data_IF_818141358196
#
_entry.id   IF_818141358196
#
_cell.length_a   1.000
_cell.length_b   1.000
_cell.length_c   1.000
_cell.angle_alpha   90.00
_cell.angle_beta   90.00
_cell.angle_gamma   90.00
#
_symmetry.space_group_name_H-M   'P 1'
#
loop_
_entity.id
_entity.type
_entity.pdbx_description
1 polymer ?
#
# COMPACT_ATOMS: atom_id res chain seq x y z
N UNK A 1 -22.17 58.32 -14.75
CA UNK A 1 -20.94 58.45 -14.59
C UNK A 1 -20.89 57.18 -13.10
N UNK A 2 -21.05 56.30 -13.31
CA UNK A 2 -20.42 55.22 -11.85
C UNK A 2 -19.12 55.64 -11.10
N UNK A 3 -18.72 55.47 -9.92
CA UNK A 3 -17.52 54.36 -9.70
C UNK A 3 -17.90 54.08 -8.15
N UNK A 4 -18.60 53.07 -8.01
CA UNK A 4 -18.35 51.67 -6.91
C UNK A 4 -18.49 52.37 -5.63
N UNK A 5 -19.31 51.57 -4.72
CA UNK A 5 -18.43 51.29 -3.26
C UNK A 5 -18.48 49.95 -3.02
N UNK A 6 -17.76 49.62 -2.18
CA UNK A 6 -17.30 47.90 -1.39
C UNK A 6 -18.10 46.58 -1.84
N UNK A 7 -17.36 45.77 -2.31
CA UNK A 7 -17.88 44.50 -2.46
C UNK A 7 -16.83 43.49 -1.95
N UNK A 8 -16.03 43.41 -0.64
CA UNK A 8 -15.44 42.25 -0.67
C UNK A 8 -16.09 41.09 -0.92
N UNK A 9 -14.65 40.15 -2.18
CA UNK A 9 -14.54 39.11 -2.81
C UNK A 9 -14.23 37.99 -1.74
N UNK A 10 -15.61 37.04 -1.66
CA UNK A 10 -15.85 35.78 -0.96
C UNK A 10 -14.76 34.99 -1.44
N UNK A 11 -13.44 34.64 -0.85
CA UNK A 11 -12.45 33.80 -1.12
C UNK A 11 -13.30 32.15 -1.57
N UNK A 12 -13.23 32.32 -2.37
CA UNK A 12 -13.67 30.41 -3.22
C UNK A 12 -13.53 29.88 -2.21
N UNK A 13 -14.60 28.88 -1.93
CA UNK A 13 -14.99 27.91 -1.25
C UNK A 13 -13.95 26.78 -2.31
N UNK A 14 -12.82 26.14 -2.52
CA UNK A 14 -12.62 25.44 -2.60
C UNK A 14 -13.22 23.83 -2.53
N UNK A 15 -14.33 24.06 -3.22
CA UNK A 15 -15.03 22.52 -2.62
C UNK A 15 -14.15 21.50 -3.21
N UNK A 16 -13.70 20.31 -2.18
CA UNK A 16 -12.78 19.36 -2.60
C UNK A 16 -13.89 18.23 -3.05
N UNK A 17 -13.64 18.19 -4.39
CA UNK A 17 -14.72 17.92 -5.08
C UNK A 17 -14.49 16.19 -4.63
N UNK A 18 -15.90 15.74 -4.40
CA UNK A 18 -16.46 14.73 -3.38
C UNK A 18 -15.82 13.49 -4.28
N UNK A 19 -14.79 12.94 -3.85
CA UNK A 19 -14.38 11.62 -4.56
C UNK A 19 -15.52 11.52 -4.43
N UNK A 20 -15.96 10.53 -5.25
CA UNK A 20 -17.26 9.55 -5.57
C UNK A 20 -16.21 7.78 -4.99
N UNK A 21 -17.09 7.27 -4.24
CA UNK A 21 -16.79 6.17 -3.82
C UNK A 21 -16.55 5.01 -4.69
N UNK A 22 -15.44 5.10 -5.58
CA UNK A 22 -14.70 3.67 -6.30
C UNK A 22 -15.43 2.13 -5.77
N UNK A 23 -15.76 1.79 -6.34
CA UNK A 23 -16.48 0.62 -5.95
C UNK A 23 -15.40 -0.35 -5.36
N UNK A 24 -15.58 -0.49 -4.48
CA UNK A 24 -14.24 -1.55 -3.51
C UNK A 24 -13.39 -2.57 -4.19
N UNK A 25 -12.61 -2.62 -5.00
CA UNK A 25 -11.74 -3.40 -5.91
C UNK A 25 -11.58 -5.14 -5.15
N UNK A 26 -12.24 -5.28 -3.62
CA UNK A 26 -11.97 -6.53 -2.70
C UNK A 26 -14.15 -6.68 -2.70
N UNK A 27 -14.55 -6.03 -2.99
CA UNK A 27 -16.27 -6.13 -2.84
C UNK A 27 -16.45 -6.24 -1.43
N UNK A 28 -17.80 -5.83 -1.04
CA UNK A 28 -18.38 -5.16 -0.11
C UNK A 28 -18.41 -6.71 1.31
N UNK A 29 -18.45 -8.22 0.75
CA UNK A 29 -18.22 -9.04 1.43
C UNK A 29 -16.51 -9.83 2.13
N UNK A 30 -16.03 -9.04 1.19
CA UNK A 30 -14.43 -9.17 1.75
C UNK A 30 -13.71 -8.17 2.78
N UNK A 31 -14.74 -6.70 2.49
CA UNK A 31 -14.08 -5.97 3.14
C UNK A 31 -14.45 -6.16 4.46
N UNK A 32 -16.39 -6.47 4.80
CA UNK A 32 -16.93 -7.08 5.54
C UNK A 32 -15.91 -7.90 6.63
N UNK A 33 -15.32 -8.75 6.21
CA UNK A 33 -14.40 -9.97 7.05
C UNK A 33 -13.22 -9.56 7.16
N UNK A 34 -12.67 -8.70 6.71
CA UNK A 34 -11.37 -8.20 6.73
C UNK A 34 -11.68 -7.17 8.33
N UNK A 35 -12.86 -6.20 8.20
CA UNK A 35 -12.86 -5.54 8.95
C UNK A 35 -13.34 -6.35 10.77
N UNK A 36 -13.75 -7.73 10.68
CA UNK A 36 -13.86 -8.30 11.78
C UNK A 36 -12.61 -8.80 12.50
N UNK A 37 -11.25 -8.45 11.86
CA UNK A 37 -9.90 -9.13 12.42
C UNK A 37 -9.65 -7.76 12.55
N UNK A 38 -9.80 -6.47 11.87
CA UNK A 38 -8.98 -5.47 12.74
C UNK A 38 -8.58 -5.56 13.74
N UNK A 39 -7.67 -4.82 14.27
CA UNK A 39 -6.75 -4.66 16.20
C UNK A 39 -6.02 -3.63 16.01
N UNK A 40 -5.25 -3.73 17.20
CA UNK A 40 -4.51 -2.57 17.36
C UNK A 40 -3.27 -2.91 16.22
N UNK A 41 -2.39 -4.09 16.05
CA UNK A 41 -1.42 -4.27 14.91
C UNK A 41 -1.96 -4.17 13.45
N UNK A 42 -3.49 -5.03 13.08
CA UNK A 42 -3.66 -5.61 11.53
C UNK A 42 -4.82 -4.31 11.56
N UNK A 43 -4.29 -3.60 10.68
CA UNK A 43 -5.12 -2.50 10.05
C UNK A 43 -5.73 -2.37 8.69
N UNK A 44 -7.06 -2.34 8.51
CA UNK A 44 -7.19 -2.01 7.15
C UNK A 44 -8.47 -0.83 6.80
N UNK A 45 -8.26 -0.26 7.89
CA UNK A 45 -9.10 1.19 8.20
C UNK A 45 -10.89 0.53 7.72
N UNK A 46 -11.53 -0.58 8.08
CA UNK A 46 -12.32 -0.87 6.96
C UNK A 46 -13.47 -0.53 7.80
N UNK A 47 -13.88 -0.51 9.01
CA UNK A 47 -14.93 0.35 10.09
C UNK A 47 -14.94 1.87 10.00
N UNK A 48 -14.17 2.48 9.65
CA UNK A 48 -13.77 3.71 9.33
C UNK A 48 -15.13 4.20 7.98
N UNK A 49 -15.01 5.46 8.16
CA UNK A 49 -15.70 6.22 6.89
C UNK A 49 -14.72 6.00 5.53
N UNK A 50 -15.69 5.92 4.22
CA UNK A 50 -15.19 5.90 3.10
C UNK A 50 -13.53 7.09 3.20
N UNK A 51 -14.03 7.90 2.94
CA UNK A 51 -12.94 9.08 2.68
C UNK A 51 -11.98 8.48 3.80
N UNK A 52 -11.80 8.27 5.31
CA UNK A 52 -10.81 7.68 6.17
C UNK A 52 -10.14 6.85 5.74
N UNK A 53 -10.78 5.77 5.18
CA UNK A 53 -10.71 4.46 4.59
C UNK A 53 -9.76 4.54 3.31
N UNK A 54 -9.94 5.37 2.14
CA UNK A 54 -9.15 5.79 1.64
C UNK A 54 -7.89 6.51 1.73
N UNK A 55 -7.95 7.57 2.63
CA UNK A 55 -7.01 7.93 3.03
C UNK A 55 -6.15 7.47 3.79
N UNK A 56 -6.02 6.41 4.15
CA UNK A 56 -5.26 5.24 5.04
C UNK A 56 -4.54 4.67 4.11
N UNK A 57 -5.48 4.12 3.07
CA UNK A 57 -4.87 3.02 1.53
C UNK A 57 -4.02 4.18 1.20
N UNK A 58 -4.09 5.38 0.75
CA UNK A 58 -2.89 5.82 0.05
C UNK A 58 -2.05 6.36 0.19
N UNK A 59 -2.37 6.20 2.19
CA UNK A 59 -0.93 6.81 3.21
C UNK A 59 -0.07 5.59 3.12
N UNK A 60 -0.66 4.26 3.53
CA UNK A 60 0.09 3.22 3.76
C UNK A 60 0.81 2.41 2.03
N UNK A 61 0.20 3.15 1.20
CA UNK A 61 0.74 2.42 -0.04
C UNK A 61 2.48 3.82 -0.46
N UNK A 62 1.67 4.84 -0.21
CA UNK A 62 3.21 5.97 0.09
C UNK A 62 4.22 5.19 0.96
N UNK A 63 4.17 5.32 2.16
CA UNK A 63 4.59 4.60 3.07
C UNK A 63 5.65 3.51 2.77
N UNK A 64 4.84 2.13 1.87
CA UNK A 64 5.74 1.43 1.01
C UNK A 64 6.69 1.76 0.02
N UNK A 65 5.76 2.77 -0.93
CA UNK A 65 6.93 3.19 -2.21
C UNK A 65 8.08 3.87 -1.21
N UNK A 66 7.68 4.19 -0.11
CA UNK A 66 9.83 4.91 0.51
C UNK A 66 10.64 4.01 0.49
N UNK A 67 9.90 2.45 1.36
CA UNK A 67 10.91 1.56 1.13
C UNK A 67 10.85 1.06 0.17
N UNK A 68 10.29 0.91 -0.84
CA UNK A 68 10.93 0.26 -1.91
C UNK A 68 11.95 0.72 -2.80
N UNK A 69 11.77 2.53 -3.20
CA UNK A 69 12.67 3.88 -3.15
C UNK A 69 14.46 2.80 -2.92
N UNK A 70 14.46 2.49 -1.64
CA UNK A 70 16.05 1.75 -1.17
C UNK A 70 15.83 0.52 -1.11
N UNK A 71 15.47 -0.15 -1.52
CA UNK A 71 14.99 -1.82 -1.29
C UNK A 71 15.66 -2.37 -2.43
N UNK A 72 15.89 -4.08 -2.03
CA UNK A 72 16.25 -4.94 -3.28
C UNK A 72 15.25 -5.96 -3.11
N UNK A 73 15.12 -6.27 -4.68
CA UNK A 73 13.98 -7.65 -4.68
C UNK A 73 14.65 -9.20 -5.61
N UNK A 74 14.90 -10.15 -4.65
CA UNK A 74 15.73 -11.45 -5.11
C UNK A 74 14.47 -11.67 -6.60
N UNK A 75 15.64 -12.50 -7.05
CA UNK A 75 14.47 -12.90 -8.27
C UNK A 75 13.67 -13.90 -8.41
N UNK A 76 13.61 -14.51 -7.00
CA UNK A 76 11.97 -15.56 -6.62
C UNK A 76 10.81 -14.23 -6.68
N UNK A 77 10.68 -12.94 -6.63
CA UNK A 77 9.96 -12.47 -5.84
C UNK A 77 9.37 -11.58 -6.68
N UNK A 78 10.15 -12.09 -8.16
CA UNK A 78 9.95 -10.51 -8.96
C UNK A 78 8.42 -10.82 -9.52
N UNK A 79 7.74 -11.84 -9.65
CA UNK A 79 6.43 -11.71 -10.47
C UNK A 79 4.94 -10.73 -9.49
N UNK A 80 5.36 -10.84 -8.68
CA UNK A 80 4.75 -10.36 -7.61
C UNK A 80 3.86 -8.65 -7.62
N UNK A 81 3.20 -8.21 -7.03
CA UNK A 81 3.02 -6.50 -6.96
C UNK A 81 4.58 -5.68 -7.07
N UNK A 82 5.18 -6.02 -6.36
CA UNK A 82 6.57 -5.57 -6.41
C UNK A 82 7.27 -5.57 -7.99
N UNK A 83 7.85 -4.42 -8.35
CA UNK A 83 8.81 -4.72 -9.92
C UNK A 83 10.41 -4.02 -9.58
N UNK A 84 11.37 -4.72 -10.01
CA UNK A 84 12.48 -3.80 -10.17
C UNK A 84 12.39 -2.61 -11.30
N UNK A 85 12.48 -1.60 -10.52
CA UNK A 85 12.82 -0.90 -11.56
C UNK A 85 14.37 -0.53 -12.25
N UNK A 86 15.50 -0.53 -10.96
CA UNK A 86 16.96 -0.51 -11.63
C UNK A 86 16.94 -2.03 -11.39
N UNK A 87 17.18 -2.43 -12.44
CA UNK A 87 17.71 -3.82 -13.05
C UNK A 87 18.57 -4.55 -11.92
N UNK A 88 19.56 -4.27 -11.31
CA UNK A 88 20.63 -4.73 -10.39
C UNK A 88 20.45 -4.76 -9.08
N UNK A 89 19.06 -4.10 -8.92
CA UNK A 89 18.59 -4.18 -7.67
C UNK A 89 18.03 -5.04 -7.31
N UNK A 90 18.49 -6.45 -7.02
CA UNK A 90 18.60 -8.30 -6.49
C UNK A 90 19.01 -8.21 -5.28
N UNK A 91 20.44 -7.39 -4.98
CA UNK A 91 20.74 -7.90 -3.63
C UNK A 91 20.90 -6.53 -2.63
N UNK A 92 21.87 -6.34 -1.60
CA UNK A 92 22.01 -4.86 -1.41
C UNK A 92 23.00 -4.32 -2.19
N UNK A 93 23.75 -4.75 -2.67
CA UNK A 93 25.29 -4.34 -3.54
C UNK A 93 24.34 -3.54 -4.92
N UNK A 94 23.64 -4.08 -5.10
CA UNK A 94 23.13 -3.59 -6.41
C UNK A 94 21.86 -2.65 -6.17
N UNK A 95 21.44 -1.90 -5.12
CA UNK A 95 20.55 -0.68 -4.68
C UNK A 95 21.31 0.62 -4.97
N UNK A 96 20.81 1.60 -6.19
CA UNK A 96 21.58 2.66 -6.16
C UNK A 96 20.90 3.83 -5.16
N UNK A 97 21.73 4.35 -4.61
CA UNK A 97 20.79 5.36 -3.39
C UNK A 97 20.59 6.04 -4.02
N UNK A 98 20.73 6.87 -5.08
CA UNK A 98 20.21 7.99 -6.33
C UNK A 98 19.54 7.94 -6.72
N UNK A 99 18.60 6.73 -6.69
CA UNK A 99 17.75 6.20 -7.67
C UNK A 99 16.55 5.16 -7.12
N UNK A 100 15.67 5.28 -7.59
CA UNK A 100 14.43 4.50 -7.05
C UNK A 100 13.94 3.12 -7.97
N UNK A 101 14.68 2.11 -6.74
CA UNK A 101 15.39 0.92 -6.89
C UNK A 101 13.91 0.25 -7.31
N UNK A 102 13.02 0.29 -6.65
CA UNK A 102 11.69 -0.79 -6.69
C UNK A 102 10.46 0.47 -6.88
N UNK A 103 9.50 -0.62 -7.47
CA UNK A 103 8.08 0.35 -7.56
C UNK A 103 6.95 -0.62 -7.32
N UNK A 104 5.88 -0.13 -7.48
CA UNK A 104 4.51 -1.13 -7.32
C UNK A 104 4.33 -1.50 -8.91
N UNK A 105 4.03 -2.56 -8.82
CA UNK A 105 3.09 -2.69 -10.28
C UNK A 105 1.58 -1.89 -10.67
N UNK A 106 1.16 -1.49 -12.11
CA UNK A 106 0.10 -0.89 -12.25
C UNK A 106 -1.04 -1.92 -11.71
N UNK A 107 -1.85 -1.07 -11.19
CA UNK A 107 -3.31 -2.32 -11.19
C UNK A 107 -3.23 -2.91 -9.46
N UNK A 108 -2.21 -2.50 -8.64
CA UNK A 108 -1.97 -2.73 -7.34
C UNK A 108 -2.74 -2.17 -6.34
N UNK A 109 -3.58 -2.63 -5.51
CA UNK A 109 -4.27 -2.07 -4.65
C UNK A 109 -3.15 -2.63 -3.08
N UNK A 110 -2.92 -1.46 -2.25
CA UNK A 110 -2.47 -1.87 -1.09
C UNK A 110 -3.61 -1.75 0.01
N UNK A 111 -3.95 -2.53 0.60
CA UNK A 111 -5.28 -2.22 1.41
C UNK A 111 -5.32 -2.97 2.61
N UNK A 112 -3.96 -2.97 3.59
CA UNK A 112 -3.76 -3.47 5.04
C UNK A 112 -2.52 -3.33 5.35
N UNK A 113 -2.60 -3.21 6.46
CA UNK A 113 -0.81 -3.20 7.16
C UNK A 113 -1.07 -3.73 8.76
N UNK A 114 0.49 -4.18 8.78
CA UNK A 114 0.20 -5.09 10.29
C UNK A 114 1.72 -4.81 10.29
N UNK A 115 1.64 -4.31 11.63
CA UNK A 115 2.88 -3.45 12.70
C UNK A 115 3.78 -4.26 13.55
N UNK A 116 4.54 -5.09 13.47
CA UNK A 116 5.23 -6.28 13.73
C UNK A 116 6.32 -5.49 14.91
N UNK A 117 6.31 -4.24 15.36
CA UNK A 117 7.19 -3.84 16.18
C UNK A 117 8.50 -4.56 15.88
N UNK A 118 9.24 -4.83 14.84
CA UNK A 118 10.49 -4.56 14.33
C UNK A 118 10.74 -6.07 13.91
N UNK A 119 9.91 -6.96 13.76
CA UNK A 119 9.96 -7.95 13.61
C UNK A 119 9.59 -8.32 11.29
N UNK A 120 9.77 -6.96 10.85
CA UNK A 120 9.42 -6.90 9.70
C UNK A 120 7.96 -6.61 9.26
N UNK A 121 8.12 -5.23 9.13
CA UNK A 121 6.59 -4.47 8.63
C UNK A 121 5.79 -5.26 7.04
N UNK A 122 4.54 -5.75 8.12
CA UNK A 122 4.08 -6.27 6.46
C UNK A 122 2.84 -5.66 5.50
N UNK A 123 2.83 -5.51 5.15
CA UNK A 123 1.34 -5.18 3.77
C UNK A 123 0.74 -5.73 3.17
N UNK A 124 -0.31 -5.39 2.86
CA UNK A 124 -1.28 -6.62 2.11
C UNK A 124 -1.35 -5.59 0.92
N UNK A 125 -1.57 -6.23 0.02
CA UNK A 125 -1.58 -6.20 -1.28
C UNK A 125 -2.40 -7.60 -2.35
N UNK A 126 -3.33 -6.50 -3.68
CA UNK A 126 -3.95 -7.20 -4.40
C UNK A 126 -3.87 -6.84 -5.30
N UNK A 127 -4.01 -7.81 -6.46
CA UNK A 127 -4.22 -7.30 -7.99
C UNK A 127 -4.89 -7.89 -8.77
N UNK A 128 -5.29 -7.48 -9.81
CA UNK A 128 -6.47 -8.57 -11.12
C UNK A 128 -5.44 -9.74 -11.61
N UNK A 129 -6.30 -10.49 -11.21
CA UNK A 129 -5.35 -12.22 -11.53
C UNK A 129 -6.03 -12.67 -12.85
N UNK A 130 -5.51 -13.61 -13.59
CA UNK A 130 -6.06 -14.29 -14.73
C UNK A 130 -8.15 -14.58 -14.44
N UNK A 131 -8.36 -14.87 -13.15
CA UNK A 131 -9.63 -15.04 -13.09
C UNK A 131 -10.11 -14.05 -12.07
N UNK A 132 -9.53 -14.30 -11.01
CA UNK A 132 -10.16 -13.59 -9.50
C UNK A 132 -9.07 -12.63 -8.71
N UNK A 133 -9.08 -11.91 -8.42
CA UNK A 133 -7.94 -11.24 -7.82
C UNK A 133 -6.76 -11.84 -6.82
N UNK A 134 -5.76 -11.86 -7.02
CA UNK A 134 -4.56 -12.67 -6.65
C UNK A 134 -4.04 -11.69 -5.29
N UNK A 135 -3.75 -12.38 -4.37
CA UNK A 135 -3.38 -11.55 -2.85
C UNK A 135 -2.08 -11.72 -2.28
N UNK A 136 -1.37 -11.23 -1.65
CA UNK A 136 0.20 -10.33 -1.73
C UNK A 136 0.26 -9.84 0.00
N UNK A 137 1.20 -10.68 0.41
CA UNK A 137 1.89 -10.00 1.96
C UNK A 137 3.06 -9.56 1.28
N UNK A 138 4.09 -8.35 1.82
CA UNK A 138 4.82 -7.70 1.36
C UNK A 138 5.25 -7.31 2.51
N UNK A 139 6.56 -8.29 2.74
CA UNK A 139 7.28 -7.88 4.12
C UNK A 139 8.41 -7.15 3.78
N UNK A 140 8.90 -5.91 4.65
CA UNK A 140 10.21 -4.83 4.38
C UNK A 140 10.72 -5.80 5.56
N UNK A 141 11.55 -6.36 5.23
CA UNK A 141 13.34 -6.82 6.34
C UNK A 141 13.82 -5.64 6.53
N UNK A 142 13.71 -5.01 7.35
CA UNK A 142 15.23 -4.07 7.96
C UNK A 142 16.63 -5.20 7.85
N UNK A 143 17.56 -5.43 6.87
CA UNK A 143 18.99 -5.77 7.58
C UNK A 143 19.06 -5.60 8.48
N UNK A 144 20.10 -6.17 9.43
CA UNK A 144 19.76 -6.28 10.96
C UNK A 144 21.09 -5.39 11.29
N UNK A 145 21.53 -4.83 10.22
CA UNK A 145 22.60 -3.42 10.69
C UNK A 145 21.50 -2.12 10.23
N UNK A 146 21.57 -1.15 10.96
CA UNK A 146 20.43 0.66 10.54
C UNK A 146 21.15 1.14 9.92
N UNK A 147 21.79 0.41 8.95
CA UNK A 147 22.16 1.60 8.13
C UNK A 147 22.15 0.80 6.29
N UNK A 148 21.25 -0.41 5.84
CA UNK A 148 21.17 -1.15 4.79
C UNK A 148 20.06 -0.63 4.04
N UNK A 149 20.39 -0.91 2.84
CA UNK A 149 18.92 -0.99 2.13
C UNK A 149 17.82 -1.92 2.88
N UNK A 150 16.38 -2.14 2.08
CA UNK A 150 15.72 -3.12 2.58
C UNK A 150 15.55 -4.01 1.72
N UNK A 151 15.17 -4.87 2.76
CA UNK A 151 15.43 -6.55 1.88
C UNK A 151 13.61 -6.58 1.60
N UNK A 152 13.11 -6.84 0.44
CA UNK A 152 11.81 -6.61 0.14
C UNK A 152 11.51 -8.19 -0.21
N UNK A 153 10.77 -8.89 0.84
CA UNK A 153 10.08 -10.18 0.97
C UNK A 153 8.54 -10.23 0.24
N UNK A 154 8.33 -10.65 -1.13
CA UNK A 154 6.65 -10.91 -1.85
C UNK A 154 6.54 -11.95 -1.86
N UNK A 155 5.07 -12.31 -1.44
CA UNK A 155 4.53 -14.05 -0.80
C UNK A 155 4.34 -14.21 -2.24
N UNK A 156 4.38 -15.59 -2.24
CA UNK A 156 3.69 -16.04 -3.70
C UNK A 156 1.90 -15.90 -3.97
N UNK A 157 1.38 -15.00 -5.13
CA UNK A 157 0.26 -15.24 -4.99
C UNK A 157 -0.66 -16.25 -4.08
N UNK A 158 -2.04 -15.84 -3.31
CA UNK A 158 -2.52 -16.62 -2.95
C UNK A 158 -3.70 -16.25 -3.31
N UNK A 159 -5.16 -17.26 -2.70
CA UNK A 159 -6.41 -16.87 -3.15
C UNK A 159 -6.72 -16.28 -1.69
N UNK A 160 -8.11 -15.68 -1.77
CA UNK A 160 -9.19 -15.30 -0.70
C UNK A 160 -9.01 -16.11 0.49
N UNK A 161 -8.73 -17.38 0.33
CA UNK A 161 -9.00 -18.34 1.84
C UNK A 161 -7.54 -18.57 2.48
N UNK A 162 -6.43 -18.68 1.47
CA UNK A 162 -5.32 -19.04 1.86
C UNK A 162 -5.10 -17.48 2.63
N UNK A 163 -5.47 -16.29 2.08
CA UNK A 163 -4.99 -15.24 2.29
C UNK A 163 -5.24 -15.02 3.41
N UNK A 164 -6.52 -15.38 4.18
CA UNK A 164 -7.52 -15.23 5.37
C UNK A 164 -6.66 -16.01 6.08
N UNK A 165 -5.92 -16.88 5.92
CA UNK A 165 -4.99 -18.02 6.80
C UNK A 165 -3.56 -17.39 6.73
N UNK A 166 -3.13 -16.66 6.28
CA UNK A 166 -1.43 -16.08 6.38
C UNK A 166 -1.81 -14.63 7.22
N UNK A 167 -2.91 -14.21 7.32
CA UNK A 167 -3.48 -13.32 8.51
C UNK A 167 -3.24 -13.20 10.05
N UNK A 168 -2.13 -12.34 10.82
CA UNK A 168 -1.96 -12.81 12.12
C UNK A 168 -2.77 -13.13 12.86
N UNK A 169 -3.12 -13.51 13.90
CA UNK A 169 -3.93 -14.09 14.86
C UNK A 169 -4.96 -12.73 15.45
N UNK A 170 -6.20 -12.61 15.16
CA UNK A 170 -6.82 -11.46 15.62
C UNK A 170 -6.61 -11.87 17.38
#
# INVERSE_FOLDING_TARGET
>A
MNINNAGMTTAGTHAVAAVEPTVSLLGDAREQELGRREGTFLQFCISAKPLVCHTFRTQIAAELEGYLEQGFLRESDADGPVQRLVAEAEDEEGVDPDEVNLGLREGVLVFGFYNCHGCGDRYYACMPGKKELAFFSICIESGVATSGPYDIFVSAPMDWSTFLADLPPA
#
